data_IF_102927748459
#
_entry.id   IF_102927748459
#
_cell.length_a   1.000
_cell.length_b   1.000
_cell.length_c   1.000
_cell.angle_alpha   90.00
_cell.angle_beta   90.00
_cell.angle_gamma   90.00
#
_symmetry.space_group_name_H-M   'P 1'
#
loop_
_entity.id
_entity.type
_entity.pdbx_description
1 polymer ?
#
# COMPACT_ATOMS: atom_id res chain seq x y z
N UNK A 1 -21.19 -3.02 -16.97
CA UNK A 1 -22.13 -2.03 -15.07
C UNK A 1 -22.00 -0.62 -15.37
N UNK A 2 -22.89 -0.03 -15.07
CA UNK A 2 -22.92 1.27 -14.96
C UNK A 2 -21.86 2.21 -14.02
N UNK A 3 -21.55 1.18 -13.30
CA UNK A 3 -20.59 1.52 -12.09
C UNK A 3 -19.35 1.98 -13.09
N UNK A 4 -18.91 0.91 -13.93
CA UNK A 4 -17.69 1.70 -15.03
C UNK A 4 -17.72 2.62 -15.49
N UNK A 5 -19.00 2.70 -16.52
CA UNK A 5 -19.11 3.94 -17.31
C UNK A 5 -18.86 5.51 -16.25
N UNK A 6 -19.35 4.90 -15.48
CA UNK A 6 -19.78 6.62 -14.41
C UNK A 6 -18.39 6.95 -13.97
N UNK A 7 -17.52 5.87 -13.68
CA UNK A 7 -16.26 6.09 -13.50
C UNK A 7 -15.25 6.69 -14.53
N UNK A 8 -15.04 5.73 -15.32
CA UNK A 8 -14.96 6.58 -16.97
C UNK A 8 -15.32 7.92 -17.59
N UNK A 9 -16.44 8.35 -17.25
CA UNK A 9 -16.76 9.52 -17.40
C UNK A 9 -16.98 10.79 -16.28
N UNK A 10 -16.40 10.28 -14.92
CA UNK A 10 -15.51 11.07 -14.45
C UNK A 10 -14.24 11.43 -13.94
N UNK A 11 -13.41 10.66 -15.05
CA UNK A 11 -11.89 10.64 -15.19
C UNK A 11 -11.47 9.72 -14.58
N UNK A 12 -11.96 8.29 -14.16
CA UNK A 12 -11.39 7.40 -13.70
C UNK A 12 -10.07 7.56 -13.57
N UNK A 13 -9.48 7.23 -14.57
CA UNK A 13 -8.15 6.88 -14.83
C UNK A 13 -7.20 7.85 -14.40
N UNK A 14 -7.40 9.47 -13.43
CA UNK A 14 -6.79 10.50 -12.90
C UNK A 14 -7.00 10.42 -11.53
N UNK A 15 -8.10 9.46 -11.22
CA UNK A 15 -8.40 9.97 -9.74
C UNK A 15 -7.17 9.06 -8.42
N UNK A 16 -7.30 9.72 -7.68
CA UNK A 16 -6.24 8.91 -6.80
C UNK A 16 -7.26 8.07 -5.67
N UNK A 17 -7.22 6.63 -5.73
CA UNK A 17 -7.50 6.14 -4.82
C UNK A 17 -7.89 6.17 -3.25
N UNK A 18 -8.09 7.14 -2.64
CA UNK A 18 -8.60 7.27 -1.26
C UNK A 18 -8.06 6.33 -0.16
N UNK A 19 -7.27 6.91 0.69
CA UNK A 19 -6.28 5.88 1.52
C UNK A 19 -7.33 4.84 2.39
N UNK A 20 -8.35 6.18 3.04
CA UNK A 20 -9.70 5.46 3.63
C UNK A 20 -10.52 4.12 2.80
N UNK A 21 -10.29 4.43 1.70
CA UNK A 21 -11.08 3.11 0.79
C UNK A 21 -10.06 2.05 0.54
N UNK A 22 -8.83 2.04 0.37
CA UNK A 22 -8.33 1.47 0.51
C UNK A 22 -8.01 0.08 1.99
N UNK A 23 -7.76 1.18 2.97
CA UNK A 23 -7.88 0.28 4.04
C UNK A 23 -9.64 -0.33 4.91
N UNK A 24 -10.22 0.39 4.23
CA UNK A 24 -11.64 -0.36 4.40
C UNK A 24 -12.14 -1.58 3.75
N UNK A 25 -11.19 -1.59 2.30
CA UNK A 25 -11.53 -2.80 1.12
C UNK A 25 -10.51 -4.01 2.45
N UNK A 26 -8.78 -3.60 2.56
CA UNK A 26 -8.67 -4.42 3.09
C UNK A 26 -9.04 -5.23 4.59
N UNK A 27 -9.71 -4.54 5.49
CA UNK A 27 -10.41 -4.69 6.13
C UNK A 27 -11.77 -5.78 6.21
N UNK A 28 -12.56 -5.41 5.15
CA UNK A 28 -13.52 -6.07 4.84
C UNK A 28 -13.08 -7.97 4.54
N UNK A 29 -11.78 -7.92 3.21
CA UNK A 29 -11.54 -9.04 3.05
C UNK A 29 -10.45 -9.72 4.38
N UNK A 30 -9.83 -9.56 5.03
CA UNK A 30 -9.42 -10.01 5.29
C UNK A 30 -9.38 -10.16 7.14
N UNK A 31 -10.32 -9.34 7.48
CA UNK A 31 -11.07 -9.91 8.77
C UNK A 31 -10.38 -9.21 9.90
N UNK A 32 -9.99 -7.64 9.24
CA UNK A 32 -8.77 -6.65 10.20
C UNK A 32 -10.18 -5.13 10.43
N UNK A 33 -10.20 -4.94 11.65
CA UNK A 33 -10.72 -3.39 11.69
C UNK A 33 -9.57 -1.75 11.60
N UNK A 34 -10.20 -1.00 10.96
CA UNK A 34 -10.10 0.20 10.99
C UNK A 34 -9.27 0.60 12.76
N UNK A 35 -8.17 1.35 12.55
CA UNK A 35 -8.23 2.40 14.07
C UNK A 35 -8.57 3.34 13.87
N UNK A 36 -8.67 4.43 15.12
CA UNK A 36 -9.36 5.67 14.96
C UNK A 36 -8.37 5.95 14.57
N UNK A 37 -7.46 6.63 13.82
CA UNK A 37 -6.49 7.73 13.18
C UNK A 37 -5.82 7.96 14.12
N UNK A 38 -5.59 8.65 15.04
CA UNK A 38 -4.76 9.32 15.84
C UNK A 38 -4.11 8.41 16.57
N UNK A 39 -4.69 7.87 17.35
CA UNK A 39 -4.06 7.59 18.51
C UNK A 39 -3.22 5.85 18.60
N UNK A 40 -3.14 5.12 17.30
CA UNK A 40 -2.36 4.62 16.81
C UNK A 40 -1.40 4.76 15.50
N UNK A 41 0.16 4.22 15.35
CA UNK A 41 0.62 4.46 13.94
C UNK A 41 0.54 3.70 13.15
N UNK A 42 -0.27 2.62 13.15
CA UNK A 42 -1.19 1.62 11.90
C UNK A 42 -2.44 2.17 11.72
N UNK A 43 -2.87 1.43 10.51
CA UNK A 43 -4.48 1.89 10.07
C UNK A 43 -5.28 1.05 10.50
N UNK A 44 -4.57 -0.23 10.72
CA UNK A 44 -5.79 -1.17 11.46
C UNK A 44 -5.28 -2.15 12.06
N UNK A 45 -5.75 -3.17 12.34
CA UNK A 45 -5.78 -4.34 13.43
C UNK A 45 -6.20 -5.51 12.99
N UNK A 46 -5.61 -6.45 12.59
CA UNK A 46 -5.97 -7.97 13.05
C UNK A 46 -6.89 -8.59 14.10
N UNK A 47 -7.92 -9.03 13.60
CA UNK A 47 -9.06 -9.22 14.89
C UNK A 47 -8.26 -10.74 15.17
N UNK A 48 -7.90 -11.29 14.99
CA UNK A 48 -7.10 -12.98 15.39
C UNK A 48 -6.11 -12.29 15.99
N UNK A 49 -4.71 -11.93 15.38
CA UNK A 49 -3.84 -11.84 15.92
C UNK A 49 -3.74 -10.79 16.64
N UNK A 50 -4.15 -9.34 16.82
CA UNK A 50 -4.21 -8.54 17.40
C UNK A 50 -2.42 -7.32 16.84
N UNK A 51 -2.36 -7.87 15.70
CA UNK A 51 -1.18 -7.16 15.08
C UNK A 51 -1.68 -5.83 14.58
N UNK A 52 -0.71 -4.65 14.31
CA UNK A 52 -0.92 -3.48 13.87
C UNK A 52 -0.70 -3.40 12.45
N UNK A 53 -1.35 -3.58 11.70
CA UNK A 53 -1.51 -3.04 9.67
C UNK A 53 -1.18 -1.76 9.69
N UNK A 54 -0.11 -1.37 8.87
CA UNK A 54 0.04 -0.24 7.94
C UNK A 54 -0.33 -0.94 6.28
N UNK A 55 -1.11 -0.04 6.01
CA UNK A 55 -1.86 -0.08 4.61
C UNK A 55 -1.22 1.17 3.40
N UNK A 56 -0.72 0.76 2.30
CA UNK A 56 -0.16 1.58 1.75
C UNK A 56 -0.94 1.35 0.21
N UNK A 57 -1.33 2.43 -0.41
CA UNK A 57 -1.83 1.76 -1.83
C UNK A 57 -1.42 2.71 -3.23
N UNK A 58 -1.48 2.48 -4.30
CA UNK A 58 -1.66 2.91 -5.16
C UNK A 58 -2.42 2.93 -6.34
N UNK A 59 -2.65 4.17 -7.03
CA UNK A 59 -3.58 3.77 -8.30
C UNK A 59 -2.92 4.21 -9.85
N UNK A 60 -1.55 4.12 -9.69
CA UNK A 60 -1.15 4.16 -10.68
C UNK A 60 0.01 3.34 -11.08
N UNK A 61 0.72 3.31 -12.18
CA UNK A 61 1.70 2.12 -12.72
C UNK A 61 2.97 2.09 -12.01
N UNK A 62 3.31 3.73 -11.40
CA UNK A 62 4.67 3.50 -11.22
C UNK A 62 4.17 4.69 -9.85
N UNK A 63 4.09 3.87 -8.46
CA UNK A 63 4.37 4.38 -7.48
C UNK A 63 5.44 5.29 -6.72
N UNK A 64 4.87 6.39 -5.95
CA UNK A 64 6.09 6.96 -5.13
C UNK A 64 5.30 7.04 -3.78
N UNK A 65 5.96 5.81 -3.08
CA UNK A 65 4.83 5.80 -1.79
C UNK A 65 5.85 6.23 -0.11
N UNK A 66 5.43 6.90 0.33
CA UNK A 66 6.26 7.43 1.22
C UNK A 66 5.56 6.87 2.79
N UNK A 67 6.42 6.95 3.48
CA UNK A 67 6.54 6.55 5.19
C UNK A 67 6.85 7.82 6.04
N UNK A 68 6.06 7.87 7.20
CA UNK A 68 6.63 8.56 7.54
C UNK A 68 7.62 8.24 8.80
N UNK A 69 8.56 9.45 9.31
CA UNK A 69 9.76 8.89 10.04
C UNK A 69 9.61 8.40 11.28
N UNK A 70 8.36 8.23 11.89
CA UNK A 70 7.74 7.26 13.22
C UNK A 70 6.87 6.71 12.55
N UNK A 71 6.58 6.13 11.49
CA UNK A 71 5.76 5.10 10.91
C UNK A 71 6.51 3.44 11.86
N UNK A 72 5.44 2.87 12.33
CA UNK A 72 6.17 1.57 12.67
C UNK A 72 4.20 0.91 12.46
N UNK A 73 4.53 -0.77 11.84
CA UNK A 73 3.50 -1.74 11.99
C UNK A 73 4.60 -3.16 12.60
N UNK A 74 2.99 -4.33 12.25
CA UNK A 74 3.56 -5.29 12.46
C UNK A 74 3.42 -5.72 11.48
N UNK A 75 2.19 -5.56 10.33
CA UNK A 75 2.21 -6.34 9.14
C UNK A 75 2.30 -5.24 7.99
N UNK A 76 2.94 -5.26 7.02
CA UNK A 76 2.54 -4.03 5.78
C UNK A 76 1.74 -4.53 4.31
N UNK A 77 1.00 -3.91 4.42
CA UNK A 77 0.31 -4.44 3.38
C UNK A 77 0.09 -3.40 2.27
N UNK A 78 0.68 -3.53 0.92
CA UNK A 78 0.39 -2.79 -0.17
C UNK A 78 -0.76 -3.04 -0.86
N UNK A 79 -1.88 -2.49 -1.72
CA UNK A 79 -2.86 -2.67 -2.57
C UNK A 79 -2.61 -1.78 -3.49
N UNK A 80 -2.67 -2.02 -4.91
CA UNK A 80 -2.04 -1.64 -5.93
C UNK A 80 -3.43 -1.80 -6.82
N UNK A 81 -3.92 -0.86 -7.05
CA UNK A 81 -5.21 -0.36 -8.20
C UNK A 81 -5.01 -0.64 -8.94
N UNK A 82 -3.71 -0.55 -9.46
CA UNK A 82 -3.23 -0.57 -11.14
C UNK A 82 -2.21 -1.30 -11.69
N UNK A 83 -2.74 -3.09 -11.25
CA UNK A 83 -1.50 -3.83 -11.45
C UNK A 83 -1.33 -4.26 -12.74
N UNK A 84 -2.44 -3.50 -13.91
CA UNK A 84 -2.11 -4.14 -15.01
C UNK A 84 -1.54 -2.83 -15.92
N UNK A 85 -1.40 -1.97 -15.15
CA UNK A 85 -0.71 -0.26 -15.40
C UNK A 85 -1.85 1.06 -15.76
N UNK A 86 -3.21 0.73 -15.41
CA UNK A 86 -4.32 1.54 -15.55
C UNK A 86 -5.51 0.82 -14.46
N UNK A 87 -6.00 2.05 -13.42
CA UNK A 87 -6.90 1.82 -12.69
C UNK A 87 -8.20 1.06 -13.72
N UNK A 88 -8.94 -0.28 -13.18
CA UNK A 88 -9.80 -0.67 -14.22
C UNK A 88 -10.25 -1.63 -13.33
N UNK A 89 -10.84 -1.37 -11.77
CA UNK A 89 -11.44 -2.39 -11.14
C UNK A 89 -10.55 -3.40 -10.29
N UNK A 90 -9.17 -3.99 -10.78
CA UNK A 90 -8.48 -4.40 -10.39
C UNK A 90 -7.87 -4.33 -9.34
N UNK A 91 -7.62 -5.02 -8.17
CA UNK A 91 -7.19 -4.69 -6.46
C UNK A 91 -5.92 -5.53 -6.14
N UNK A 92 -4.86 -5.80 -5.99
CA UNK A 92 -3.88 -6.97 -5.38
C UNK A 92 -2.94 -6.51 -4.55
N UNK A 93 -3.73 -7.17 -3.68
CA UNK A 93 -3.30 -6.97 -2.51
C UNK A 93 -1.74 -8.01 -2.06
N UNK A 94 -0.62 -6.73 -1.67
CA UNK A 94 0.66 -7.91 -1.40
C UNK A 94 1.11 -7.52 0.33
N UNK A 95 1.52 -8.97 0.96
CA UNK A 95 2.23 -8.25 2.03
C UNK A 95 3.39 -8.41 2.14
N UNK A 96 3.88 -7.29 2.57
CA UNK A 96 5.50 -6.99 2.72
C UNK A 96 6.57 -7.13 4.10
N UNK A 97 7.36 -7.92 4.09
CA UNK A 97 8.35 -8.19 4.75
C UNK A 97 9.00 -7.39 5.51
N UNK A 98 8.86 -6.48 6.80
CA UNK A 98 9.16 -5.23 7.13
C UNK A 98 11.13 -5.42 7.20
N UNK A 99 11.40 -6.71 7.27
CA UNK A 99 13.25 -7.08 6.94
C UNK A 99 13.26 -6.34 5.44
N UNK A 100 12.50 -6.01 4.04
CA UNK A 100 12.61 -6.35 3.02
C UNK A 100 12.30 -4.80 2.56
N UNK A 101 12.02 -3.89 3.19
CA UNK A 101 11.79 -2.75 2.98
C UNK A 101 12.78 -1.99 4.16
N UNK A 102 13.29 -2.09 5.08
CA UNK A 102 14.08 -1.40 6.03
C UNK A 102 15.40 -1.00 5.17
N UNK A 103 16.26 -2.54 5.14
CA UNK A 103 17.48 -1.73 5.06
C UNK A 103 17.70 -1.83 3.08
N UNK A 104 16.54 -1.30 2.22
CA UNK A 104 16.50 -0.50 0.89
C UNK A 104 17.21 0.27 0.45
N UNK A 105 18.38 0.71 0.39
CA UNK A 105 19.51 1.80 0.14
C UNK A 105 19.03 2.40 -1.32
N UNK A 106 17.97 3.68 -0.54
CA UNK A 106 17.21 4.22 -1.42
C UNK A 106 18.00 5.64 -1.55
N UNK A 107 19.30 6.20 -0.97
CA UNK A 107 20.36 6.88 -1.56
C UNK A 107 22.15 6.12 -2.03
N UNK A 108 21.90 5.74 -3.47
CA UNK A 108 23.07 4.97 -3.29
C UNK A 108 24.33 6.05 -3.05
N UNK A 109 24.49 6.71 -3.84
CA UNK A 109 24.98 7.73 -3.13
C UNK A 109 25.73 8.13 -1.99
N UNK A 110 25.32 7.91 -1.17
CA UNK A 110 25.35 8.08 0.55
C UNK A 110 25.23 6.90 1.00
N UNK A 111 24.60 5.73 0.22
CA UNK A 111 24.33 4.78 1.40
C UNK A 111 23.60 4.38 2.24
N UNK A 112 22.44 5.46 2.19
CA UNK A 112 21.45 5.66 2.69
C UNK A 112 20.39 4.53 2.59
N UNK A 113 19.74 3.76 3.51
CA UNK A 113 18.52 2.74 3.55
C UNK A 113 17.58 3.45 4.17
N UNK A 114 16.58 2.77 3.82
CA UNK A 114 15.31 2.93 4.48
C UNK A 114 15.04 3.87 5.96
N UNK A 115 15.82 3.17 6.75
CA UNK A 115 15.56 3.09 7.96
C UNK A 115 16.65 3.85 8.85
N UNK A 116 17.55 4.26 8.11
CA UNK A 116 18.46 5.59 8.15
C UNK A 116 18.01 6.76 7.78
N UNK A 117 16.51 7.07 7.16
CA UNK A 117 16.18 8.32 6.44
C UNK A 117 15.39 8.58 7.36
N UNK A 118 14.65 7.38 8.60
CA UNK A 118 13.84 7.97 9.34
C UNK A 118 14.11 7.65 10.41
N UNK A 119 15.67 7.14 10.49
CA UNK A 119 16.16 7.75 12.10
C UNK A 119 17.01 8.88 12.33
N UNK A 120 16.89 9.62 10.87
CA UNK A 120 17.25 11.10 10.53
C UNK A 120 15.96 12.15 10.60
N UNK A 121 14.84 11.65 10.76
CA UNK A 121 13.28 12.32 10.71
C UNK A 121 13.21 12.63 9.65
N UNK A 122 13.41 12.13 8.43
CA UNK A 122 12.62 12.14 6.97
C UNK A 122 11.99 11.23 6.79
N UNK A 123 11.23 11.42 6.06
CA UNK A 123 10.21 10.28 4.91
C UNK A 123 10.67 10.02 3.80
N UNK A 124 11.13 8.36 4.35
CA UNK A 124 11.75 7.68 3.12
C UNK A 124 10.64 7.41 1.69
N UNK A 125 10.67 7.92 0.35
CA UNK A 125 10.01 7.37 -0.63
C UNK A 125 10.50 6.42 -1.57
N UNK A 126 9.93 5.31 -2.05
CA UNK A 126 10.21 4.21 -2.89
C UNK A 126 8.74 4.00 -3.72
N UNK A 127 9.42 3.29 -4.89
CA UNK A 127 8.48 2.86 -5.65
C UNK A 127 8.48 1.25 -4.86
N UNK A 128 6.95 0.67 -4.47
CA UNK A 128 6.75 -0.35 -4.02
C UNK A 128 6.66 -1.39 -4.80
N UNK A 129 6.40 -1.08 -6.10
CA UNK A 129 6.34 -2.06 -7.58
C UNK A 129 7.76 -2.57 -7.75
N UNK A 130 8.39 -1.47 -8.47
CA UNK A 130 9.93 -1.44 -8.83
C UNK A 130 11.07 -2.19 -8.11
N UNK A 131 10.90 -1.50 -6.52
CA UNK A 131 11.93 -2.07 -5.48
C UNK A 131 11.42 -3.07 -4.52
N UNK A 132 10.93 -3.41 -4.13
CA UNK A 132 10.14 -4.72 -3.66
C UNK A 132 9.20 -5.63 -4.40
N UNK A 133 8.35 -5.08 -4.91
CA UNK A 133 7.25 -6.06 -5.88
C UNK A 133 8.30 -7.20 -6.82
N UNK A 134 8.74 -6.37 -7.44
CA UNK A 134 9.38 -6.71 -9.25
C UNK A 134 10.84 -7.05 -8.50
N UNK A 135 11.54 -6.90 -7.84
CA UNK A 135 12.83 -6.63 -7.53
C UNK A 135 12.87 -8.34 -6.53
N UNK A 136 11.76 -8.66 -5.62
CA UNK A 136 12.04 -9.97 -5.03
C UNK A 136 10.81 -10.85 -5.42
N UNK A 137 10.31 -10.80 -6.56
CA UNK A 137 9.02 -11.45 -7.23
C UNK A 137 8.00 -12.13 -6.29
N UNK A 138 7.26 -10.74 -5.61
CA UNK A 138 6.58 -11.04 -4.78
C UNK A 138 5.07 -11.35 -5.49
N UNK A 139 4.32 -12.34 -4.88
CA UNK A 139 2.99 -12.59 -5.53
C UNK A 139 1.96 -12.04 -5.05
N UNK A 140 1.10 -11.47 -5.03
CA UNK A 140 -0.26 -10.66 -4.31
C UNK A 140 -0.54 -12.11 -3.50
N UNK A 141 -1.05 -11.71 -2.18
CA UNK A 141 -1.73 -12.31 -1.30
C UNK A 141 -3.55 -12.82 -1.60
N UNK A 142 -3.55 -11.89 -2.42
CA UNK A 142 -5.42 -11.64 -3.05
C UNK A 142 -5.58 -11.13 -4.21
N UNK A 143 -6.46 -11.28 -4.99
CA UNK A 143 -6.78 -10.54 -6.21
C UNK A 143 -8.38 -10.35 -5.69
N UNK A 144 -8.47 -9.47 -5.90
CA UNK A 144 -10.09 -9.38 -6.52
C UNK A 144 -10.23 -8.13 -7.23
N UNK A 145 -11.44 -8.37 -7.76
CA UNK A 145 -12.21 -7.31 -9.09
C UNK A 145 -13.71 -6.46 -8.64
N UNK A 146 -13.68 -5.21 -8.64
CA UNK A 146 -14.16 -4.35 -7.72
C UNK A 146 -15.40 -4.33 -9.00
N UNK A 147 -15.83 -4.90 -10.07
CA UNK A 147 -16.31 -4.68 -11.00
C UNK A 147 -17.02 -5.76 -11.27
N UNK A 148 -16.38 -6.95 -10.74
CA UNK A 148 -17.44 -7.90 -10.49
C UNK A 148 -18.32 -8.44 -9.70
N UNK A 149 -19.45 -9.32 -10.01
CA UNK A 149 -20.32 -9.56 -9.11
C UNK A 149 -19.86 -10.58 -8.15
#
# INVERSE_FOLDING_TARGET
TDINKDLKYLGWRNLNVPDVFSEALYCIFFNAVRTNGTAYSYDAVDRTTGEGIQIKSASIANDCTSFGPTSTWDKLIYADFAPKGQVDGNVWFYEIDSDEIYDIVLNEKKGETFRDQQEQGRRPRLSMKSKIIKANNLKPIKKINLMED
#
